data_IF_617804265475
#
_entry.id   IF_617804265475
#
_cell.length_a   1.000
_cell.length_b   1.000
_cell.length_c   1.000
_cell.angle_alpha   90.00
_cell.angle_beta   90.00
_cell.angle_gamma   90.00
#
_symmetry.space_group_name_H-M   'P 1'
#
loop_
_entity.id
_entity.type
_entity.pdbx_description
1 polymer ?
#
# COMPACT_ATOMS: atom_id res chain seq x y z
N UNK A 1 0.09 24.60 -14.21
CA UNK A 1 -0.97 25.69 -13.36
C UNK A 1 -0.48 25.92 -12.44
N UNK A 2 -1.40 26.86 -11.76
CA UNK A 2 -1.84 27.31 -10.17
C UNK A 2 -2.22 25.72 -9.52
N UNK A 3 -1.84 26.22 -8.03
CA UNK A 3 -2.09 24.97 -7.55
C UNK A 3 -3.90 24.68 -7.73
N UNK A 4 -4.44 26.21 -7.34
CA UNK A 4 -5.98 26.21 -7.23
C UNK A 4 -6.75 25.41 -8.81
N UNK A 5 -5.73 25.61 -9.75
CA UNK A 5 -6.19 25.15 -11.06
C UNK A 5 -5.83 23.37 -10.95
N UNK A 6 -4.89 23.23 -10.41
CA UNK A 6 -4.66 21.57 -10.26
C UNK A 6 -5.61 21.22 -9.37
N UNK A 7 -5.62 21.67 -8.46
CA UNK A 7 -7.18 21.19 -7.60
C UNK A 7 -8.39 21.08 -8.14
N UNK A 8 -8.46 22.26 -9.25
CA UNK A 8 -10.39 22.06 -9.35
C UNK A 8 -10.06 21.08 -10.62
N UNK A 9 -9.19 20.87 -11.27
CA UNK A 9 -8.82 19.87 -12.67
C UNK A 9 -8.99 18.40 -11.91
N UNK A 10 -8.32 18.03 -10.60
CA UNK A 10 -8.33 16.97 -10.35
C UNK A 10 -9.75 16.59 -9.67
N UNK A 11 -10.85 17.20 -8.98
CA UNK A 11 -11.81 17.28 -8.38
C UNK A 11 -13.38 16.71 -9.65
N UNK A 12 -12.66 17.85 -10.88
CA UNK A 12 -13.87 17.96 -11.29
C UNK A 12 -13.46 16.75 -12.89
N UNK A 13 -12.19 16.15 -13.00
CA UNK A 13 -12.23 14.99 -13.42
C UNK A 13 -12.93 13.91 -13.23
N UNK A 14 -13.48 13.43 -13.84
CA UNK A 14 -14.65 11.67 -13.17
C UNK A 14 -13.07 10.66 -13.64
N UNK A 15 -12.80 10.66 -14.58
CA UNK A 15 -11.94 9.44 -15.24
C UNK A 15 -10.20 9.91 -14.29
N UNK A 16 -10.10 9.04 -13.67
CA UNK A 16 -8.62 8.27 -12.82
C UNK A 16 -7.81 8.80 -13.79
N UNK A 17 -7.54 7.68 -15.00
CA UNK A 17 -7.02 7.67 -15.89
C UNK A 17 -6.40 9.23 -16.71
N UNK A 18 -6.98 10.10 -16.33
CA UNK A 18 -7.32 11.25 -17.10
C UNK A 18 -6.17 11.99 -15.56
N UNK A 19 -6.63 11.50 -14.61
CA UNK A 19 -5.67 12.24 -13.71
C UNK A 19 -3.99 12.04 -13.46
N UNK A 20 -4.24 10.32 -13.35
CA UNK A 20 -2.90 9.93 -13.79
C UNK A 20 -2.25 10.42 -15.19
N UNK A 21 -2.46 10.98 -16.17
CA UNK A 21 -1.54 11.41 -16.95
C UNK A 21 -2.02 13.06 -16.45
N UNK A 22 -2.15 13.80 -16.31
CA UNK A 22 -2.18 15.19 -15.46
C UNK A 22 -0.56 15.18 -15.07
N UNK A 23 -0.73 13.79 -13.85
CA UNK A 23 0.12 14.09 -13.02
C UNK A 23 1.42 13.88 -12.84
N UNK A 24 1.82 13.18 -14.72
CA UNK A 24 2.84 13.43 -15.63
C UNK A 24 3.80 14.60 -15.92
N UNK A 25 2.56 15.73 -16.21
CA UNK A 25 3.01 16.66 -16.55
C UNK A 25 3.03 18.41 -15.27
N UNK A 26 2.39 17.78 -14.40
CA UNK A 26 1.65 19.12 -13.25
C UNK A 26 2.53 18.66 -12.37
N UNK A 27 3.21 18.83 -11.42
CA UNK A 27 4.10 18.54 -10.56
C UNK A 27 3.35 18.57 -9.18
N UNK A 28 2.33 19.39 -9.02
CA UNK A 28 1.44 19.62 -7.78
C UNK A 28 0.55 18.54 -7.60
N UNK A 29 0.70 18.20 -8.59
CA UNK A 29 -0.77 16.99 -8.57
C UNK A 29 -0.72 15.72 -7.58
N UNK A 30 0.65 15.15 -7.34
CA UNK A 30 0.94 13.94 -6.27
C UNK A 30 1.11 14.47 -4.65
N UNK A 31 1.57 15.79 -4.53
CA UNK A 31 1.06 16.52 -3.53
C UNK A 31 -0.42 17.03 -2.83
N UNK A 32 -0.92 17.58 -3.80
CA UNK A 32 -2.43 17.31 -3.71
C UNK A 32 -2.80 15.65 -3.29
N UNK A 33 -2.81 14.74 -4.10
CA UNK A 33 -3.17 13.63 -3.92
C UNK A 33 -2.81 12.84 -2.65
N UNK A 34 -1.82 13.21 -1.96
CA UNK A 34 -1.37 12.89 -1.12
C UNK A 34 -1.83 13.34 0.50
N UNK A 35 -1.78 14.70 0.27
CA UNK A 35 -3.05 15.68 0.96
C UNK A 35 -4.14 14.89 1.38
N UNK A 36 -4.82 14.92 0.35
CA UNK A 36 -6.50 14.23 0.14
C UNK A 36 -6.20 12.77 0.76
N UNK A 37 -5.61 11.86 0.38
CA UNK A 37 -5.22 11.01 1.56
C UNK A 37 -4.83 11.04 3.12
N UNK A 38 -4.16 11.81 3.26
CA UNK A 38 -3.50 12.01 4.81
C UNK A 38 -4.63 12.32 5.12
N UNK A 39 -5.33 13.53 4.80
CA UNK A 39 -6.19 14.34 6.06
C UNK A 39 -7.43 14.59 5.65
N UNK A 40 -8.01 14.03 4.58
CA UNK A 40 -9.23 13.51 3.99
C UNK A 40 -9.77 12.12 4.15
N UNK A 41 -8.41 11.30 4.05
CA UNK A 41 -8.40 9.66 3.73
C UNK A 41 -9.76 9.37 2.62
N UNK A 42 -9.33 10.08 1.55
CA UNK A 42 -9.98 10.20 0.14
C UNK A 42 -9.36 8.74 -0.40
N UNK A 43 -10.19 7.92 -0.56
CA UNK A 43 -9.98 6.44 -1.51
C UNK A 43 -9.88 6.55 -2.52
N UNK A 44 -10.25 7.68 -3.44
CA UNK A 44 -9.88 7.80 -4.61
C UNK A 44 -8.95 8.56 -5.19
N UNK A 45 -8.24 9.30 -4.40
CA UNK A 45 -6.77 9.30 -4.21
C UNK A 45 -5.97 8.25 -3.83
N UNK A 46 -6.24 7.55 -2.56
CA UNK A 46 -5.29 6.69 -2.45
C UNK A 46 -5.20 5.50 -3.86
N UNK A 47 -6.14 5.19 -4.78
CA UNK A 47 -6.24 4.34 -5.66
C UNK A 47 -5.53 5.15 -7.20
N UNK A 48 -5.67 6.32 -7.27
CA UNK A 48 -5.04 7.17 -7.90
C UNK A 48 -3.35 6.98 -7.85
N UNK A 49 -3.27 7.27 -6.42
CA UNK A 49 -1.87 6.97 -5.95
C UNK A 49 -0.82 5.82 -5.86
N UNK A 50 -1.87 4.68 -6.17
CA UNK A 50 -1.25 3.38 -6.57
C UNK A 50 -0.93 3.17 -8.04
N UNK A 51 -2.05 3.50 -8.69
CA UNK A 51 -1.83 3.64 -10.09
C UNK A 51 -0.46 4.12 -10.86
N UNK A 52 -0.32 5.26 -9.86
CA UNK A 52 0.79 6.59 -10.31
C UNK A 52 2.08 5.68 -9.59
N UNK A 53 2.01 5.09 -8.88
CA UNK A 53 3.22 3.77 -8.13
C UNK A 53 3.51 3.04 -8.90
N UNK A 54 2.48 2.60 -9.32
CA UNK A 54 2.91 1.08 -10.31
C UNK A 54 3.49 1.86 -11.77
N UNK A 55 2.76 2.46 -12.06
CA UNK A 55 3.37 3.18 -13.62
C UNK A 55 4.51 3.92 -13.81
N UNK A 56 4.64 4.88 -12.79
CA UNK A 56 5.70 6.30 -12.52
C UNK A 56 6.09 5.87 -11.26
N UNK A 57 6.95 5.08 -10.48
CA UNK A 57 7.03 5.30 -9.38
C UNK A 57 8.14 6.34 -9.01
N UNK A 58 9.11 6.65 -9.87
CA UNK A 58 9.92 7.92 -9.93
C UNK A 58 9.29 9.34 -9.87
N UNK A 59 7.86 9.89 -9.68
CA UNK A 59 7.23 10.42 -9.33
C UNK A 59 6.66 10.70 -8.26
N UNK A 60 6.55 9.30 -7.87
CA UNK A 60 5.87 9.61 -5.80
C UNK A 60 6.73 8.80 -5.32
N UNK A 61 7.97 8.33 -5.42
CA UNK A 61 9.09 7.95 -4.49
C UNK A 61 9.70 9.06 -3.49
N UNK A 62 10.00 10.40 -4.35
CA UNK A 62 10.24 11.85 -3.63
C UNK A 62 9.47 11.66 -2.32
N UNK A 63 7.94 11.27 -2.11
CA UNK A 63 6.83 11.65 -1.33
C UNK A 63 6.76 10.28 -0.14
N UNK A 64 8.04 9.41 -0.06
CA UNK A 64 7.78 8.28 0.31
C UNK A 64 7.56 8.38 2.18
N UNK A 65 8.32 9.48 2.78
CA UNK A 65 8.47 9.77 4.18
C UNK A 65 6.77 10.08 4.47
N UNK A 66 6.63 10.92 3.71
CA UNK A 66 4.74 11.59 3.91
C UNK A 66 4.00 10.42 3.77
N UNK A 67 3.93 9.56 2.50
CA UNK A 67 2.88 8.64 2.30
C UNK A 67 3.47 7.26 3.51
N UNK A 68 4.10 7.38 3.96
CA UNK A 68 4.33 5.95 5.07
C UNK A 68 3.42 6.95 6.57
N UNK A 69 3.22 8.02 6.64
CA UNK A 69 2.63 8.89 7.73
C UNK A 69 0.91 8.37 7.81
N UNK A 70 0.61 7.77 6.71
CA UNK A 70 -0.91 6.90 7.06
C UNK A 70 -0.67 5.59 7.82
N UNK A 71 0.31 4.93 8.02
CA UNK A 71 0.62 3.93 8.43
C UNK A 71 0.38 4.11 10.00
N UNK A 72 0.94 5.98 10.91
CA UNK A 72 0.80 5.89 11.60
C UNK A 72 -1.01 6.50 12.22
N UNK A 73 -1.78 6.85 10.81
CA UNK A 73 -2.38 7.58 11.43
C UNK A 73 -3.80 6.97 11.32
N UNK A 74 -3.92 5.49 10.45
CA UNK A 74 -4.66 4.39 10.16
C UNK A 74 -4.75 3.34 10.65
N UNK A 75 -5.43 2.18 10.91
CA UNK A 75 -5.75 1.15 11.30
C UNK A 75 -6.68 0.48 10.05
N UNK A 76 -6.78 0.91 9.01
CA UNK A 76 -7.73 0.59 8.34
C UNK A 76 -7.67 0.72 6.83
N UNK A 77 -8.54 0.85 6.07
CA UNK A 77 -8.20 0.33 4.54
C UNK A 77 -7.14 1.82 3.82
N UNK A 78 -7.11 2.74 4.35
CA UNK A 78 -5.88 3.62 3.95
C UNK A 78 -4.49 3.30 4.17
N UNK A 79 -4.45 2.80 5.40
CA UNK A 79 -3.13 2.27 5.85
C UNK A 79 -2.49 0.68 5.30
N UNK A 80 -3.57 -0.09 4.58
CA UNK A 80 -3.27 -1.37 3.56
C UNK A 80 -3.05 -0.65 2.66
N UNK A 81 -3.67 -0.13 1.68
CA UNK A 81 -3.91 0.62 0.65
C UNK A 81 -1.74 1.09 0.79
N UNK A 82 -1.80 2.05 1.32
CA UNK A 82 -0.38 2.42 1.82
C UNK A 82 0.97 1.25 1.37
N UNK A 83 0.33 0.30 2.31
CA UNK A 83 1.60 -0.69 1.75
C UNK A 83 1.34 -0.96 0.36
N UNK A 84 0.46 -1.17 -0.79
CA UNK A 84 0.46 -1.50 -2.10
C UNK A 84 1.59 -0.32 -2.69
N UNK A 85 1.12 1.05 -2.29
CA UNK A 85 2.05 2.17 -3.14
C UNK A 85 3.28 1.27 -2.30
N UNK A 86 3.54 1.60 -1.22
CA UNK A 86 5.06 1.18 -0.74
C UNK A 86 5.63 -0.09 -1.43
N UNK A 87 5.12 -1.47 -1.46
CA UNK A 87 5.36 -2.48 -2.50
C UNK A 87 5.78 -1.56 -3.85
N UNK A 88 5.13 -1.23 -4.70
CA UNK A 88 5.11 -0.88 -5.83
C UNK A 88 6.59 0.40 -6.27
N UNK A 89 6.66 1.13 -4.94
CA UNK A 89 7.98 2.03 -4.81
C UNK A 89 9.08 1.00 -4.59
N UNK A 90 9.31 -0.24 -4.07
CA UNK A 90 10.51 -0.40 -3.97
C UNK A 90 11.26 -0.99 -5.20
N UNK A 91 10.56 -1.23 -6.02
CA UNK A 91 11.51 -1.05 -7.92
C UNK A 91 12.76 0.25 -8.03
N UNK A 92 12.46 1.51 -7.70
CA UNK A 92 13.07 3.27 -7.00
C UNK A 92 13.72 3.01 -6.00
N UNK A 93 13.39 2.16 -4.91
CA UNK A 93 14.02 2.58 -3.36
C UNK A 93 15.81 2.74 -3.18
N UNK A 94 16.00 3.60 -4.17
CA UNK A 94 17.71 4.19 -3.56
C UNK A 94 18.41 5.09 -2.17
N UNK A 95 17.57 5.36 -2.10
CA UNK A 95 17.59 5.83 -0.42
C UNK A 95 17.40 4.77 0.76
N UNK A 96 16.97 3.83 0.57
CA UNK A 96 16.85 2.25 1.27
C UNK A 96 15.93 2.65 2.48
N UNK A 97 14.57 3.52 2.46
CA UNK A 97 14.03 4.19 3.02
C UNK A 97 12.93 2.85 3.63
N UNK A 98 13.04 1.18 2.22
CA UNK A 98 12.20 0.34 2.93
C UNK A 98 13.27 -0.35 4.54
N UNK A 99 13.95 0.14 4.80
CA UNK A 99 14.83 -0.01 5.80
C UNK A 99 14.37 0.49 7.44
N UNK A 100 13.46 1.39 7.13
CA UNK A 100 13.51 2.26 8.49
C UNK A 100 11.39 1.70 8.61
N UNK A 101 10.95 1.00 7.60
CA UNK A 101 9.47 0.86 7.68
C UNK A 101 9.26 -0.64 7.52
N UNK A 102 9.90 -1.33 7.11
CA UNK A 102 10.34 -3.13 7.07
C UNK A 102 9.57 -3.99 8.21
N UNK A 103 9.86 -3.04 9.25
CA UNK A 103 9.93 -3.78 10.69
C UNK A 103 8.18 -3.61 11.17
N UNK A 104 7.40 -2.36 10.83
CA UNK A 104 5.71 -2.41 10.66
C UNK A 104 5.64 -3.60 9.59
N UNK A 105 6.23 -3.12 8.53
CA UNK A 105 5.41 -4.30 7.66
C UNK A 105 5.40 -6.10 8.30
N UNK A 106 6.84 -6.10 8.51
CA UNK A 106 6.61 -7.37 9.63
C UNK A 106 5.72 -7.65 10.45
N UNK A 107 5.41 -6.67 11.48
CA UNK A 107 4.53 -7.13 12.23
C UNK A 107 2.85 -6.90 11.39
N UNK A 108 2.78 -6.03 10.41
CA UNK A 108 1.24 -6.34 10.31
C UNK A 108 1.09 -7.99 9.69
N UNK A 109 1.53 -8.56 9.35
CA UNK A 109 1.75 -10.20 9.36
C UNK A 109 0.70 -10.76 10.44
N UNK A 110 0.53 -10.23 11.68
CA UNK A 110 0.22 -10.42 12.76
C UNK A 110 -1.01 -9.98 12.97
N UNK A 111 -1.58 -8.74 12.06
CA UNK A 111 -3.06 -8.30 12.19
C UNK A 111 -4.00 -9.43 12.14
N UNK A 112 -4.93 -8.91 13.66
CA UNK A 112 -6.13 -9.65 13.76
C UNK A 112 -7.38 -9.53 12.41
N UNK A 113 -7.44 -8.00 11.69
CA UNK A 113 -7.96 -8.12 10.30
C UNK A 113 -7.51 -8.82 9.02
N UNK A 114 -8.39 -9.53 8.84
CA UNK A 114 -8.29 -10.10 7.35
C UNK A 114 -7.75 -9.90 6.34
N UNK A 115 -8.35 -8.20 5.92
CA UNK A 115 -8.22 -7.09 4.86
C UNK A 115 -6.75 -6.73 4.99
N UNK A 116 -6.23 -6.64 5.92
CA UNK A 116 -4.27 -6.50 6.14
C UNK A 116 -3.78 -7.84 5.57
N UNK A 117 -4.14 -9.17 6.29
CA UNK A 117 -3.63 -9.71 6.02
C UNK A 117 -3.66 -10.42 3.97
N UNK A 118 -4.58 -9.78 3.82
CA UNK A 118 -4.83 -10.40 2.06
C UNK A 118 -4.12 -9.36 1.36
N UNK A 119 -3.65 -7.96 1.87
CA UNK A 119 -2.76 -7.11 1.04
C UNK A 119 -1.53 -7.12 1.37
N UNK A 120 -1.12 -7.55 2.56
CA UNK A 120 0.37 -7.60 2.69
C UNK A 120 0.51 -9.01 2.52
N UNK A 121 0.23 -9.58 2.51
CA UNK A 121 0.30 -11.48 1.60
C UNK A 121 0.34 -11.18 -0.03
N UNK A 122 -0.30 -10.28 -0.81
CA UNK A 122 -0.58 -9.64 -1.77
C UNK A 122 0.45 -9.21 -2.25
N UNK A 123 0.95 -8.22 -1.79
CA UNK A 123 2.38 -7.27 -2.05
C UNK A 123 4.06 -8.12 -1.40
N UNK A 124 3.91 -9.21 -0.93
CA UNK A 124 4.89 -10.24 -0.09
C UNK A 124 5.91 -10.16 -1.44
N UNK A 125 5.29 -10.93 -3.03
CA UNK A 125 5.80 -11.33 -4.04
C UNK A 125 7.02 -9.86 -4.11
N UNK A 126 6.38 -9.00 -4.65
CA UNK A 126 7.22 -7.78 -5.09
C UNK A 126 7.99 -7.29 -4.06
N UNK A 127 7.66 -7.02 -3.20
CA UNK A 127 8.75 -6.84 -1.82
C UNK A 127 9.56 -8.10 -1.97
N UNK A 128 9.82 -9.27 -1.58
CA UNK A 128 11.17 -9.87 -1.90
C UNK A 128 11.61 -9.76 -2.93
N UNK A 129 11.04 -9.65 -4.19
CA UNK A 129 11.67 -9.49 -5.98
C UNK A 129 12.57 -8.23 -5.62
N UNK A 130 12.47 -7.54 -5.19
CA UNK A 130 13.47 -6.20 -4.66
C UNK A 130 14.16 -5.64 -3.24
N UNK A 131 13.87 -6.61 -2.43
CA UNK A 131 14.09 -6.99 -1.10
C UNK A 131 14.55 -8.16 -0.68
N UNK A 132 15.51 -8.86 -1.58
CA UNK A 132 15.85 -10.51 -1.55
C UNK A 132 16.18 -10.83 -0.22
N UNK A 133 17.04 -10.18 0.32
CA UNK A 133 17.28 -9.92 1.79
C UNK A 133 16.51 -10.39 3.12
N UNK A 134 15.29 -9.45 2.70
CA UNK A 134 14.26 -10.39 3.92
C UNK A 134 13.32 -11.45 2.93
N UNK A 135 13.06 -11.98 2.34
CA UNK A 135 12.79 -13.16 1.95
C UNK A 135 12.20 -14.45 3.02
N UNK A 136 13.69 -14.87 3.67
CA UNK A 136 13.33 -15.88 4.32
C UNK A 136 12.39 -15.37 5.49
N UNK A 137 12.20 -14.05 5.82
CA UNK A 137 11.52 -13.38 7.09
C UNK A 137 9.76 -13.28 6.65
N UNK A 138 9.87 -12.85 5.69
CA UNK A 138 8.63 -12.97 4.89
C UNK A 138 7.93 -14.08 4.78
N UNK A 139 8.30 -15.36 4.28
CA UNK A 139 8.04 -16.83 3.71
C UNK A 139 7.80 -16.90 5.53
N UNK A 140 8.38 -16.80 6.26
CA UNK A 140 8.29 -17.67 7.53
C UNK A 140 6.91 -17.25 8.21
N UNK A 141 6.69 -15.45 8.14
CA UNK A 141 5.72 -14.91 8.55
C UNK A 141 4.11 -14.85 7.51
N UNK A 142 4.37 -15.22 6.29
CA UNK A 142 3.32 -15.44 5.39
C UNK A 142 2.42 -16.93 5.92
N UNK A 143 3.44 -17.73 6.34
CA UNK A 143 3.14 -19.10 6.13
C UNK A 143 2.27 -19.29 8.12
N UNK A 144 2.66 -18.06 8.92
CA UNK A 144 2.23 -18.37 10.26
C UNK A 144 0.98 -17.42 10.60
N UNK A 145 0.78 -16.34 9.82
CA UNK A 145 -0.35 -15.34 9.77
C UNK A 145 -1.83 -16.26 9.31
N UNK A 146 -1.30 -17.98 8.95
CA UNK A 146 -3.04 -18.73 8.74
C UNK A 146 -3.69 -18.65 10.19
N UNK A 147 -2.71 -18.64 10.97
CA UNK A 147 -3.19 -19.40 12.57
C UNK A 147 -3.66 -17.81 13.23
N UNK A 148 -3.82 -16.73 12.52
CA UNK A 148 -4.16 -15.47 13.35
C UNK A 148 -5.35 -15.54 14.33
N UNK A 149 -5.74 -15.06 15.08
CA UNK A 149 -7.17 -14.80 15.45
C UNK A 149 -7.92 -13.42 14.80
N UNK A 150 -8.38 -13.79 13.89
CA UNK A 150 -8.80 -13.28 13.06
C UNK A 150 -10.67 -12.45 13.87
N UNK A 151 -10.73 -11.33 13.82
CA UNK A 151 -11.92 -10.40 13.96
C UNK A 151 -12.67 -10.12 13.25
N UNK A 152 -14.34 -9.65 13.26
CA UNK A 152 -15.12 -8.97 12.26
C UNK A 152 -15.55 -7.98 13.68
N UNK A 153 -16.02 -6.88 13.33
CA UNK A 153 -16.23 -5.69 14.28
C UNK A 153 -16.29 -6.09 16.33
N UNK A 154 -14.62 -6.46 16.10
CA UNK A 154 -14.01 -7.02 17.26
C UNK A 154 -14.62 -8.56 17.99
N UNK A 155 -15.67 -9.44 17.20
CA UNK A 155 -15.74 -10.79 17.77
C UNK A 155 -14.93 -11.57 16.83
N UNK A 156 -14.81 -12.99 17.19
CA UNK A 156 -13.43 -13.78 16.72
C UNK A 156 -14.45 -14.20 15.32
N UNK A 157 -13.77 -14.62 14.17
CA UNK A 157 -14.23 -14.80 13.18
C UNK A 157 -13.50 -16.15 12.57
N UNK A 158 -13.61 -17.01 13.31
CA UNK A 158 -12.66 -18.36 12.48
C UNK A 158 -12.25 -18.87 11.90
N UNK A 159 -13.79 -18.61 10.67
CA UNK A 159 -13.54 -18.78 9.15
C UNK A 159 -12.88 -18.32 8.33
N UNK A 160 -12.26 -17.00 8.59
CA UNK A 160 -11.32 -15.81 8.15
C UNK A 160 -10.00 -16.85 7.93
N UNK A 161 -9.90 -18.04 8.65
CA UNK A 161 -8.19 -18.58 8.36
C UNK A 161 -8.58 -19.46 7.22
N UNK A 162 -9.94 -19.83 6.77
CA UNK A 162 -9.77 -20.64 5.29
C UNK A 162 -9.04 -19.08 4.14
N UNK A 163 -9.76 -18.19 4.14
CA UNK A 163 -9.36 -17.29 3.87
C UNK A 163 -8.43 -16.53 3.79
N UNK A 164 -7.53 -16.37 4.69
CA UNK A 164 -6.20 -16.48 4.60
C UNK A 164 -5.58 -17.78 4.50
N UNK A 165 -5.48 -18.70 4.49
CA UNK A 165 -5.04 -19.87 4.36
C UNK A 165 -4.85 -20.13 2.46
N UNK A 166 -5.86 -19.99 1.62
CA UNK A 166 -6.45 -19.94 0.34
C UNK A 166 -5.34 -18.53 -0.09
N UNK A 167 -5.13 -16.98 0.36
CA UNK A 167 -4.74 -16.56 -0.55
C UNK A 167 -2.28 -16.42 -0.13
N UNK A 168 -2.57 -17.50 1.14
CA UNK A 168 -1.07 -17.90 1.20
C UNK A 168 -0.62 -18.86 0.91
N UNK A 169 -1.66 -20.33 0.12
CA UNK A 169 -1.41 -20.93 -0.94
C UNK A 169 -1.10 -20.45 -1.91
N UNK A 170 -1.54 -19.36 -2.99
CA UNK A 170 -2.26 -18.68 -3.82
C UNK A 170 -0.12 -18.01 -4.27
N UNK A 171 0.33 -17.42 -2.91
CA UNK A 171 1.75 -16.60 -2.68
C UNK A 171 2.29 -17.69 -2.81
N UNK A 172 1.96 -19.05 -1.90
CA UNK A 172 3.53 -20.09 -2.81
C UNK A 172 3.65 -20.50 -3.33
N UNK A 173 2.34 -20.81 -4.24
CA UNK A 173 2.33 -21.05 -5.51
C UNK A 173 3.12 -20.24 -6.85
N UNK A 174 2.97 -18.88 -6.54
CA UNK A 174 3.62 -17.99 -7.63
C UNK A 174 4.73 -17.30 -7.21
N UNK A 175 5.44 -18.17 -5.95
CA UNK A 175 6.82 -17.50 -5.24
C UNK A 175 8.03 -17.64 -6.05
#
# INVERSE_FOLDING_TARGET
MNINEVYLRIIETENDSDVVKLAKKEVMVIPILINAMLDENNCRAQNILIDLSEQTPLLVYPYFQYIIQALDRYDNFTAWNTWRIIANLLIVDYLEMWEEIKDKYFAAFNSENIAEILVVVSTAKFIIKYKPKDKEKITILASECVNNEFKICNEPAPHLNTVAKQAVDEFFNNL
#
